data_IF_298892086909
#
_entry.id   IF_298892086909
#
_cell.length_a   1.000
_cell.length_b   1.000
_cell.length_c   1.000
_cell.angle_alpha   90.00
_cell.angle_beta   90.00
_cell.angle_gamma   90.00
#
_symmetry.space_group_name_H-M   'P 1'
#
loop_
_entity.id
_entity.type
_entity.pdbx_description
1 polymer ?
2 polymer ?
3 polymer ?
4 non-polymer ?
5 water ?
#
loop_
_entity_poly.entity_id
_entity_poly.type
_entity_poly.pdbx_seq_one_letter_code
_entity_poly.pdbx_strand_id
2 'polydeoxyribonucleotide' '(DA)(DG)(DG)(DA)(DC)(DC)(DOC)' ?
3 'polydeoxyribonucleotide' '(DT)(BRU)(DG)(DG)(DG)(DT)(DC)(DC)(DT)' ?
#
# COMPACT_ATOMS: atom_id res chain seq x y z
N UNK A 1 -12.44 23.75 -0.25
CA UNK A 1 -12.99 23.36 1.09
C UNK A 1 -13.13 21.85 1.28
N UNK A 2 -14.29 21.30 0.92
CA UNK A 2 -14.56 19.88 1.09
C UNK A 2 -14.07 18.98 -0.05
N UNK A 3 -13.43 17.89 0.31
CA UNK A 3 -12.88 16.95 -0.66
C UNK A 3 -13.64 15.64 -0.78
N UNK A 4 -13.44 14.98 -1.91
CA UNK A 4 -14.02 13.67 -2.18
C UNK A 4 -12.84 12.82 -2.61
N UNK A 5 -12.43 11.94 -1.70
CA UNK A 5 -11.29 11.06 -1.92
C UNK A 5 -11.73 9.62 -2.04
N UNK A 6 -11.11 8.86 -2.93
CA UNK A 6 -11.42 7.44 -3.05
C UNK A 6 -10.15 6.61 -2.79
N UNK A 7 -10.33 5.54 -2.03
CA UNK A 7 -9.24 4.64 -1.72
C UNK A 7 -9.53 3.31 -2.42
N UNK A 8 -8.65 2.90 -3.33
CA UNK A 8 -8.80 1.65 -4.07
C UNK A 8 -7.85 0.61 -3.48
N UNK A 9 -8.40 -0.52 -3.08
CA UNK A 9 -7.62 -1.58 -2.44
C UNK A 9 -7.91 -2.92 -3.11
N UNK A 10 -6.91 -3.45 -3.82
CA UNK A 10 -7.08 -4.70 -4.54
C UNK A 10 -7.06 -5.93 -3.64
N UNK A 11 -7.97 -6.85 -3.91
CA UNK A 11 -8.07 -8.08 -3.14
C UNK A 11 -6.85 -8.99 -3.41
N UNK A 12 -6.29 -9.55 -2.33
CA UNK A 12 -5.16 -10.46 -2.39
C UNK A 12 -4.44 -10.36 -3.73
N UNK A 13 -3.84 -9.19 -3.97
CA UNK A 13 -3.17 -8.87 -5.22
C UNK A 13 -2.28 -9.91 -5.87
N UNK A 14 -1.24 -10.37 -5.18
CA UNK A 14 -0.33 -11.37 -5.77
C UNK A 14 -1.10 -12.62 -6.21
N UNK A 15 -2.04 -13.05 -5.37
CA UNK A 15 -2.84 -14.22 -5.68
C UNK A 15 -3.62 -13.99 -6.97
N UNK A 16 -4.22 -12.81 -7.12
CA UNK A 16 -4.97 -12.51 -8.34
C UNK A 16 -4.07 -12.60 -9.58
N UNK A 17 -2.84 -12.14 -9.46
CA UNK A 17 -1.92 -12.20 -10.58
C UNK A 17 -1.56 -13.66 -10.89
N UNK A 18 -1.25 -14.43 -9.85
CA UNK A 18 -0.90 -15.83 -10.05
C UNK A 18 -2.09 -16.63 -10.60
N UNK A 19 -3.31 -16.30 -10.17
CA UNK A 19 -4.50 -17.00 -10.65
C UNK A 19 -4.76 -16.66 -12.11
N UNK A 20 -4.42 -15.44 -12.52
CA UNK A 20 -4.63 -15.04 -13.90
C UNK A 20 -3.59 -15.74 -14.79
N UNK A 21 -2.39 -15.96 -14.26
CA UNK A 21 -1.36 -16.63 -15.05
C UNK A 21 -1.85 -18.05 -15.36
N UNK A 22 -2.00 -18.86 -14.31
CA UNK A 22 -2.48 -20.22 -14.47
C UNK A 22 -3.91 -20.37 -13.93
N UNK A 23 -4.90 -20.33 -14.83
CA UNK A 23 -6.33 -20.45 -14.49
C UNK A 23 -6.65 -21.66 -13.61
N UNK A 24 -5.92 -22.75 -13.84
CA UNK A 24 -6.14 -23.98 -13.06
C UNK A 24 -5.98 -23.77 -11.56
N UNK A 25 -5.48 -22.59 -11.18
CA UNK A 25 -5.30 -22.27 -9.77
C UNK A 25 -6.57 -21.71 -9.13
N UNK A 26 -7.51 -21.25 -9.95
CA UNK A 26 -8.77 -20.70 -9.44
C UNK A 26 -9.49 -21.74 -8.60
N UNK A 27 -10.53 -21.29 -7.88
CA UNK A 27 -11.35 -22.14 -7.01
C UNK A 27 -10.55 -22.97 -6.00
N UNK A 28 -9.35 -23.38 -6.40
CA UNK A 28 -8.48 -24.17 -5.52
C UNK A 28 -7.72 -23.22 -4.62
N UNK A 29 -7.69 -23.50 -3.31
CA UNK A 29 -6.98 -22.64 -2.34
C UNK A 29 -5.55 -22.33 -2.80
N UNK A 30 -5.27 -21.05 -2.99
CA UNK A 30 -3.96 -20.64 -3.44
C UNK A 30 -3.24 -19.72 -2.47
N UNK A 31 -1.97 -19.99 -2.28
CA UNK A 31 -1.17 -19.19 -1.39
C UNK A 31 0.10 -18.80 -2.13
N UNK A 32 0.52 -17.55 -1.97
CA UNK A 32 1.73 -17.08 -2.63
C UNK A 32 2.83 -17.09 -1.56
N UNK A 33 3.93 -17.74 -1.90
CA UNK A 33 5.04 -17.90 -0.99
C UNK A 33 6.33 -17.18 -1.32
N UNK A 34 6.97 -16.66 -0.27
CA UNK A 34 8.26 -15.99 -0.38
C UNK A 34 9.05 -16.62 0.76
N UNK A 35 10.04 -17.42 0.40
CA UNK A 35 10.84 -18.12 1.38
C UNK A 35 9.96 -19.09 2.17
N UNK A 36 9.89 -18.93 3.48
CA UNK A 36 9.10 -19.81 4.33
C UNK A 36 7.79 -19.18 4.75
N UNK A 37 7.36 -18.15 4.03
CA UNK A 37 6.14 -17.48 4.38
C UNK A 37 5.10 -17.47 3.28
N UNK A 38 3.85 -17.38 3.69
CA UNK A 38 2.73 -17.28 2.76
C UNK A 38 2.32 -15.83 2.95
N UNK A 39 2.79 -14.96 2.06
CA UNK A 39 2.49 -13.56 2.16
C UNK A 39 1.01 -13.27 1.93
N UNK A 40 0.42 -13.93 0.93
CA UNK A 40 -0.99 -13.75 0.66
C UNK A 40 -1.56 -15.00 0.01
N UNK A 41 -2.88 -15.11 0.03
CA UNK A 41 -3.58 -16.25 -0.54
C UNK A 41 -4.97 -15.81 -1.00
N UNK A 42 -5.58 -16.56 -1.92
CA UNK A 42 -6.91 -16.21 -2.39
C UNK A 42 -7.93 -16.51 -1.30
N UNK A 43 -9.12 -15.93 -1.43
CA UNK A 43 -10.17 -16.10 -0.43
C UNK A 43 -10.55 -17.54 -0.14
N UNK A 44 -10.50 -18.41 -1.15
CA UNK A 44 -10.83 -19.82 -0.95
C UNK A 44 -9.97 -20.36 0.19
N UNK A 45 -8.66 -20.29 -0.02
CA UNK A 45 -7.69 -20.76 0.97
C UNK A 45 -7.84 -20.02 2.29
N UNK A 46 -8.20 -18.76 2.20
CA UNK A 46 -8.40 -17.93 3.39
C UNK A 46 -9.58 -18.47 4.17
N UNK A 47 -10.55 -19.03 3.47
CA UNK A 47 -11.75 -19.59 4.10
C UNK A 47 -11.34 -20.78 4.96
N UNK A 48 -10.28 -21.47 4.53
CA UNK A 48 -9.79 -22.65 5.23
C UNK A 48 -8.75 -22.33 6.31
N UNK A 49 -8.80 -21.12 6.85
CA UNK A 49 -7.87 -20.73 7.89
C UNK A 49 -6.58 -20.01 7.50
N UNK A 50 -6.12 -20.21 6.28
CA UNK A 50 -4.89 -19.55 5.84
C UNK A 50 -4.97 -18.04 6.03
N UNK A 51 -3.99 -17.47 6.73
CA UNK A 51 -3.95 -16.03 6.98
C UNK A 51 -2.70 -15.41 6.36
N UNK A 52 -2.81 -14.15 5.99
CA UNK A 52 -1.68 -13.42 5.38
C UNK A 52 -0.47 -13.43 6.29
N UNK A 53 0.71 -13.63 5.72
CA UNK A 53 1.95 -13.66 6.47
C UNK A 53 1.93 -14.77 7.51
N UNK A 54 1.78 -16.00 7.07
CA UNK A 54 1.74 -17.15 7.96
C UNK A 54 2.74 -18.20 7.49
N UNK A 55 3.44 -18.82 8.44
CA UNK A 55 4.43 -19.84 8.12
C UNK A 55 3.82 -20.95 7.26
N UNK A 56 4.60 -21.46 6.32
CA UNK A 56 4.13 -22.51 5.43
C UNK A 56 3.60 -23.68 6.24
N UNK A 57 4.37 -24.12 7.24
CA UNK A 57 3.96 -25.23 8.10
C UNK A 57 2.57 -24.95 8.66
N UNK A 58 2.47 -23.94 9.52
CA UNK A 58 1.20 -23.56 10.13
C UNK A 58 0.15 -23.32 9.06
N UNK A 59 0.59 -23.16 7.81
CA UNK A 59 -0.33 -22.93 6.70
C UNK A 59 -0.86 -24.24 6.10
N UNK A 60 -0.02 -25.26 6.10
CA UNK A 60 -0.42 -26.55 5.56
C UNK A 60 -1.06 -27.42 6.63
N UNK A 61 -0.66 -27.22 7.88
CA UNK A 61 -1.22 -27.99 8.99
C UNK A 61 -2.57 -27.38 9.36
N UNK A 62 -3.01 -26.44 8.53
CA UNK A 62 -4.29 -25.76 8.71
C UNK A 62 -5.09 -26.00 7.43
N UNK A 63 -4.38 -26.36 6.37
CA UNK A 63 -4.97 -26.62 5.07
C UNK A 63 -4.05 -27.55 4.27
N UNK A 64 -3.98 -28.83 4.66
CA UNK A 64 -3.13 -29.84 4.02
C UNK A 64 -3.57 -30.13 2.57
N UNK A 65 -3.65 -29.08 1.77
CA UNK A 65 -4.06 -29.19 0.37
C UNK A 65 -3.69 -27.91 -0.36
N UNK A 66 -3.42 -26.86 0.41
CA UNK A 66 -3.05 -25.57 -0.12
C UNK A 66 -2.00 -25.66 -1.23
N UNK A 67 -2.26 -24.98 -2.34
CA UNK A 67 -1.32 -24.95 -3.44
C UNK A 67 -0.43 -23.73 -3.21
N UNK A 68 0.83 -23.81 -3.62
CA UNK A 68 1.74 -22.70 -3.42
C UNK A 68 2.52 -22.33 -4.66
N UNK A 69 2.64 -21.02 -4.90
CA UNK A 69 3.39 -20.52 -6.04
C UNK A 69 4.43 -19.59 -5.44
N UNK A 70 5.63 -19.56 -6.02
CA UNK A 70 6.67 -18.70 -5.49
C UNK A 70 6.43 -17.27 -5.94
N UNK A 71 6.52 -16.33 -5.01
CA UNK A 71 6.31 -14.93 -5.34
C UNK A 71 7.47 -14.03 -4.99
N UNK A 72 8.68 -14.58 -4.95
CA UNK A 72 9.86 -13.79 -4.63
C UNK A 72 10.24 -12.78 -5.70
N UNK A 73 9.95 -13.11 -6.96
CA UNK A 73 10.21 -12.22 -8.08
C UNK A 73 8.94 -11.37 -8.21
N UNK A 74 9.05 -10.09 -7.88
CA UNK A 74 7.92 -9.17 -7.92
C UNK A 74 7.62 -8.59 -9.29
N UNK A 75 8.43 -8.93 -10.27
CA UNK A 75 8.28 -8.39 -11.60
C UNK A 75 6.85 -8.23 -12.14
N UNK A 76 6.09 -9.31 -12.17
CA UNK A 76 4.73 -9.23 -12.71
C UNK A 76 3.77 -8.50 -11.80
N UNK A 77 3.99 -8.58 -10.50
CA UNK A 77 3.13 -7.88 -9.54
C UNK A 77 3.32 -6.39 -9.77
N UNK A 78 4.59 -5.98 -9.81
CA UNK A 78 4.97 -4.58 -10.01
C UNK A 78 4.39 -4.04 -11.31
N UNK A 79 4.48 -4.84 -12.38
CA UNK A 79 3.95 -4.40 -13.68
C UNK A 79 2.44 -4.19 -13.66
N UNK A 80 1.71 -5.11 -13.05
CA UNK A 80 0.25 -4.99 -12.97
C UNK A 80 -0.10 -3.80 -12.07
N UNK A 81 0.68 -3.64 -11.00
CA UNK A 81 0.46 -2.54 -10.09
C UNK A 81 0.48 -1.21 -10.83
N UNK A 82 1.43 -1.04 -11.75
CA UNK A 82 1.45 0.23 -12.47
C UNK A 82 0.32 0.34 -13.48
N UNK A 83 -0.12 -0.78 -14.04
CA UNK A 83 -1.23 -0.69 -14.99
C UNK A 83 -2.46 -0.21 -14.24
N UNK A 84 -2.63 -0.67 -13.00
CA UNK A 84 -3.78 -0.24 -12.21
C UNK A 84 -3.72 1.26 -11.99
N UNK A 85 -2.57 1.73 -11.48
CA UNK A 85 -2.38 3.15 -11.22
C UNK A 85 -2.61 4.00 -12.46
N UNK A 86 -2.07 3.58 -13.59
CA UNK A 86 -2.23 4.31 -14.86
C UNK A 86 -3.70 4.35 -15.28
N UNK A 87 -4.40 3.26 -15.07
CA UNK A 87 -5.81 3.23 -15.42
C UNK A 87 -6.54 4.25 -14.53
N UNK A 88 -6.15 4.34 -13.26
CA UNK A 88 -6.79 5.28 -12.35
C UNK A 88 -6.44 6.72 -12.72
N UNK A 89 -5.19 6.93 -13.15
CA UNK A 89 -4.73 8.27 -13.54
C UNK A 89 -5.54 8.82 -14.73
N UNK A 90 -6.10 7.91 -15.53
CA UNK A 90 -6.89 8.33 -16.68
C UNK A 90 -8.16 9.00 -16.21
N UNK A 91 -8.74 8.51 -15.12
CA UNK A 91 -9.94 9.12 -14.55
C UNK A 91 -9.60 10.50 -14.04
N UNK A 92 -8.52 10.59 -13.29
CA UNK A 92 -8.09 11.86 -12.71
C UNK A 92 -6.60 11.71 -12.43
N UNK A 93 -5.80 12.69 -12.89
CA UNK A 93 -4.34 12.69 -12.74
C UNK A 93 -3.69 12.61 -11.36
N UNK A 94 -4.38 13.06 -10.31
CA UNK A 94 -3.77 13.04 -8.99
C UNK A 94 -4.03 11.73 -8.26
N UNK A 95 -3.11 10.79 -8.48
CA UNK A 95 -3.20 9.47 -7.89
C UNK A 95 -1.95 9.15 -7.07
N UNK A 96 -2.18 8.72 -5.83
CA UNK A 96 -1.10 8.38 -4.92
C UNK A 96 -1.07 6.87 -4.68
N UNK A 97 0.11 6.27 -4.85
CA UNK A 97 0.29 4.85 -4.61
C UNK A 97 0.68 4.62 -3.16
N UNK A 98 0.24 3.51 -2.60
CA UNK A 98 0.62 3.14 -1.25
C UNK A 98 0.87 1.65 -1.41
N UNK A 99 2.13 1.30 -1.59
CA UNK A 99 2.49 -0.09 -1.82
C UNK A 99 2.10 -0.46 -3.24
N UNK A 100 2.08 -1.74 -3.55
CA UNK A 100 1.73 -2.19 -4.90
C UNK A 100 0.22 -2.39 -5.07
N UNK A 101 -0.53 -2.52 -3.98
CA UNK A 101 -1.94 -2.78 -4.15
C UNK A 101 -2.95 -1.73 -3.76
N UNK A 102 -2.49 -0.55 -3.36
CA UNK A 102 -3.41 0.52 -2.97
C UNK A 102 -3.13 1.85 -3.67
N UNK A 103 -4.19 2.56 -3.98
CA UNK A 103 -4.11 3.86 -4.63
C UNK A 103 -5.15 4.80 -4.02
N UNK A 104 -4.80 6.08 -3.96
CA UNK A 104 -5.70 7.13 -3.49
C UNK A 104 -5.88 8.04 -4.69
N UNK A 105 -7.11 8.49 -4.92
CA UNK A 105 -7.38 9.40 -6.02
C UNK A 105 -8.20 10.56 -5.49
N UNK A 106 -7.78 11.78 -5.80
CA UNK A 106 -8.53 12.94 -5.35
C UNK A 106 -9.57 13.16 -6.43
N UNK A 107 -10.82 12.89 -6.11
CA UNK A 107 -11.93 13.02 -7.07
C UNK A 107 -12.66 14.35 -7.00
N UNK A 108 -12.21 15.22 -6.11
CA UNK A 108 -12.86 16.51 -5.91
C UNK A 108 -13.22 17.28 -7.18
N UNK A 109 -12.23 17.57 -8.01
CA UNK A 109 -12.50 18.33 -9.22
C UNK A 109 -13.44 17.60 -10.17
N UNK A 110 -13.26 16.30 -10.30
CA UNK A 110 -14.09 15.50 -11.18
C UNK A 110 -15.55 15.51 -10.73
N UNK A 111 -15.77 15.45 -9.42
CA UNK A 111 -17.13 15.47 -8.88
C UNK A 111 -17.83 16.79 -9.21
N UNK A 112 -17.11 17.89 -9.08
CA UNK A 112 -17.68 19.20 -9.39
C UNK A 112 -18.09 19.31 -10.85
N UNK A 113 -17.20 18.92 -11.76
CA UNK A 113 -17.50 18.97 -13.18
C UNK A 113 -18.76 18.17 -13.50
N UNK A 114 -18.89 16.99 -12.89
CA UNK A 114 -20.06 16.16 -13.14
C UNK A 114 -21.33 16.79 -12.58
N UNK A 115 -21.25 17.34 -11.39
CA UNK A 115 -22.41 17.98 -10.78
C UNK A 115 -22.89 19.17 -11.60
N UNK A 116 -21.95 19.92 -12.14
CA UNK A 116 -22.30 21.09 -12.94
C UNK A 116 -22.99 20.71 -14.24
N UNK A 117 -22.86 19.44 -14.64
CA UNK A 117 -23.49 18.96 -15.86
C UNK A 117 -24.94 18.58 -15.62
N UNK A 118 -25.27 18.21 -14.38
CA UNK A 118 -26.62 17.82 -14.02
C UNK A 118 -27.55 19.03 -14.00
N UNK A 119 -28.84 18.80 -14.24
CA UNK A 119 -29.83 19.86 -14.25
C UNK A 119 -30.63 19.89 -12.96
N UNK A 120 -31.23 21.04 -12.66
CA UNK A 120 -32.05 21.22 -11.45
C UNK A 120 -33.28 20.32 -11.49
N UNK A 121 -33.05 19.01 -11.45
CA UNK A 121 -34.14 18.04 -11.46
C UNK A 121 -33.54 16.66 -11.36
N UNK A 122 -32.61 16.34 -12.26
CA UNK A 122 -31.94 15.05 -12.26
C UNK A 122 -31.02 14.92 -11.06
N UNK A 123 -30.83 16.03 -10.36
CA UNK A 123 -29.98 16.07 -9.17
C UNK A 123 -30.71 15.33 -8.04
N UNK A 124 -32.01 15.19 -8.18
CA UNK A 124 -32.84 14.51 -7.19
C UNK A 124 -32.87 13.02 -7.47
N UNK A 125 -32.34 12.63 -8.63
CA UNK A 125 -32.32 11.22 -9.01
C UNK A 125 -30.95 10.60 -8.69
N UNK A 126 -30.04 11.42 -8.18
CA UNK A 126 -28.70 10.96 -7.83
C UNK A 126 -28.79 9.78 -6.86
N UNK A 127 -28.14 8.68 -7.21
CA UNK A 127 -28.17 7.51 -6.36
C UNK A 127 -26.78 7.05 -5.98
N UNK A 128 -26.72 6.19 -4.97
CA UNK A 128 -25.44 5.68 -4.50
C UNK A 128 -25.07 4.40 -5.23
N UNK A 129 -23.77 4.14 -5.30
CA UNK A 129 -23.28 2.94 -5.92
C UNK A 129 -22.55 2.15 -4.83
N UNK A 130 -23.04 0.96 -4.53
CA UNK A 130 -22.44 0.16 -3.49
C UNK A 130 -23.04 0.44 -2.11
N UNK A 131 -22.29 0.09 -1.06
CA UNK A 131 -22.75 0.25 0.32
C UNK A 131 -22.60 1.67 0.91
N UNK A 132 -23.46 1.98 1.87
CA UNK A 132 -23.41 3.27 2.59
C UNK A 132 -23.02 2.84 3.99
N UNK A 133 -21.86 3.29 4.49
CA UNK A 133 -21.41 2.89 5.81
C UNK A 133 -22.46 3.13 6.90
N UNK A 134 -22.57 2.16 7.80
CA UNK A 134 -23.53 2.17 8.90
C UNK A 134 -24.96 2.36 8.40
N UNK A 135 -25.23 1.91 7.18
CA UNK A 135 -26.57 1.99 6.61
C UNK A 135 -27.19 3.37 6.88
N UNK A 136 -26.38 4.41 6.78
CA UNK A 136 -26.86 5.76 7.04
C UNK A 136 -27.80 6.23 5.96
N UNK A 137 -28.85 6.96 6.38
CA UNK A 137 -29.84 7.50 5.46
C UNK A 137 -29.24 8.67 4.68
N UNK A 138 -29.53 8.71 3.39
CA UNK A 138 -29.01 9.78 2.53
C UNK A 138 -29.97 10.97 2.54
N UNK A 139 -29.41 12.17 2.48
CA UNK A 139 -30.23 13.35 2.42
C UNK A 139 -29.84 14.01 1.12
N UNK A 140 -30.72 13.91 0.14
CA UNK A 140 -30.47 14.48 -1.18
C UNK A 140 -30.31 15.99 -1.23
N UNK A 141 -30.68 16.70 -0.15
CA UNK A 141 -30.53 18.14 -0.15
C UNK A 141 -29.22 18.57 0.49
N UNK A 142 -28.47 17.58 1.00
CA UNK A 142 -27.17 17.89 1.61
C UNK A 142 -26.14 17.84 0.48
N UNK A 143 -25.60 19.00 0.12
CA UNK A 143 -24.61 19.05 -0.97
C UNK A 143 -23.43 18.09 -0.75
N UNK A 144 -23.07 17.87 0.51
CA UNK A 144 -21.96 16.97 0.83
C UNK A 144 -22.33 15.52 0.52
N UNK A 145 -23.59 15.17 0.74
CA UNK A 145 -24.08 13.82 0.45
C UNK A 145 -24.06 13.56 -1.06
N UNK A 146 -24.57 14.54 -1.81
CA UNK A 146 -24.62 14.42 -3.27
C UNK A 146 -23.21 14.20 -3.83
N UNK A 147 -22.26 14.98 -3.34
CA UNK A 147 -20.89 14.87 -3.81
C UNK A 147 -20.30 13.49 -3.55
N UNK A 148 -20.46 13.00 -2.32
CA UNK A 148 -19.91 11.69 -1.99
C UNK A 148 -20.61 10.61 -2.79
N UNK A 149 -21.88 10.81 -3.11
CA UNK A 149 -22.60 9.80 -3.88
C UNK A 149 -22.05 9.73 -5.30
N UNK A 150 -21.79 10.90 -5.89
CA UNK A 150 -21.23 10.93 -7.24
C UNK A 150 -19.87 10.24 -7.11
N UNK A 151 -19.18 10.52 -6.01
CA UNK A 151 -17.90 9.89 -5.76
C UNK A 151 -18.05 8.37 -5.77
N UNK A 152 -19.17 7.86 -5.24
CA UNK A 152 -19.36 6.41 -5.22
C UNK A 152 -19.55 5.91 -6.66
N UNK A 153 -20.20 6.71 -7.50
CA UNK A 153 -20.44 6.36 -8.90
C UNK A 153 -19.10 6.25 -9.64
N UNK A 154 -18.23 7.23 -9.45
CA UNK A 154 -16.93 7.20 -10.11
C UNK A 154 -16.16 5.98 -9.63
N UNK A 155 -16.21 5.72 -8.33
CA UNK A 155 -15.52 4.58 -7.75
C UNK A 155 -15.98 3.29 -8.42
N UNK A 156 -17.29 3.17 -8.64
CA UNK A 156 -17.85 1.98 -9.29
C UNK A 156 -17.33 1.90 -10.73
N UNK A 157 -17.25 3.03 -11.42
CA UNK A 157 -16.75 3.06 -12.79
C UNK A 157 -15.29 2.59 -12.82
N UNK A 158 -14.50 3.05 -11.84
CA UNK A 158 -13.10 2.67 -11.74
C UNK A 158 -12.96 1.16 -11.52
N UNK A 159 -13.75 0.61 -10.59
CA UNK A 159 -13.64 -0.83 -10.32
C UNK A 159 -14.09 -1.66 -11.50
N UNK A 160 -15.09 -1.15 -12.23
CA UNK A 160 -15.59 -1.88 -13.39
C UNK A 160 -14.52 -1.87 -14.46
N UNK A 161 -13.85 -0.73 -14.62
CA UNK A 161 -12.79 -0.60 -15.60
C UNK A 161 -11.61 -1.51 -15.25
N UNK A 162 -11.22 -1.55 -13.97
CA UNK A 162 -10.10 -2.39 -13.56
C UNK A 162 -10.40 -3.83 -13.90
N UNK A 163 -11.66 -4.22 -13.72
CA UNK A 163 -12.04 -5.59 -14.02
C UNK A 163 -12.11 -5.84 -15.53
N UNK A 164 -12.79 -4.97 -16.26
CA UNK A 164 -12.91 -5.18 -17.71
C UNK A 164 -11.59 -5.06 -18.48
N UNK A 165 -10.80 -4.04 -18.19
CA UNK A 165 -9.55 -3.85 -18.91
C UNK A 165 -8.35 -4.64 -18.38
N UNK A 166 -8.35 -4.95 -17.08
CA UNK A 166 -7.21 -5.65 -16.46
C UNK A 166 -7.50 -6.99 -15.80
N UNK A 167 -8.77 -7.36 -15.65
CA UNK A 167 -9.10 -8.64 -15.03
C UNK A 167 -8.96 -8.67 -13.52
N UNK A 168 -8.89 -7.50 -12.88
CA UNK A 168 -8.74 -7.43 -11.43
C UNK A 168 -9.97 -6.95 -10.64
N UNK A 169 -10.20 -7.57 -9.49
CA UNK A 169 -11.30 -7.19 -8.62
C UNK A 169 -10.70 -6.40 -7.46
N UNK A 170 -11.53 -5.63 -6.77
CA UNK A 170 -11.01 -4.86 -5.65
C UNK A 170 -12.05 -4.07 -4.89
N UNK A 171 -11.63 -3.49 -3.78
CA UNK A 171 -12.53 -2.69 -2.98
C UNK A 171 -12.23 -1.21 -3.18
N UNK A 172 -13.20 -0.38 -2.81
CA UNK A 172 -13.04 1.08 -2.89
C UNK A 172 -13.76 1.68 -1.70
N UNK A 173 -13.23 2.81 -1.23
CA UNK A 173 -13.82 3.52 -0.11
C UNK A 173 -13.88 4.98 -0.51
N UNK A 174 -15.04 5.61 -0.31
CA UNK A 174 -15.18 7.01 -0.67
C UNK A 174 -15.49 7.82 0.58
N UNK A 175 -14.70 8.85 0.82
CA UNK A 175 -14.86 9.71 1.98
C UNK A 175 -14.28 11.10 1.72
N UNK A 176 -14.33 11.98 2.73
CA UNK A 176 -13.84 13.34 2.60
C UNK A 176 -12.32 13.53 2.74
N UNK A 177 -11.61 12.53 3.24
CA UNK A 177 -10.14 12.62 3.33
C UNK A 177 -9.50 11.23 3.19
N UNK A 178 -8.18 11.17 3.14
CA UNK A 178 -7.50 9.88 2.96
C UNK A 178 -7.67 8.86 4.08
N UNK A 179 -7.59 9.35 5.32
CA UNK A 179 -7.75 8.52 6.51
C UNK A 179 -9.07 7.74 6.45
N UNK A 180 -10.16 8.47 6.35
CA UNK A 180 -11.50 7.91 6.31
C UNK A 180 -11.74 7.00 5.09
N UNK A 181 -11.23 7.41 3.93
CA UNK A 181 -11.40 6.63 2.72
C UNK A 181 -10.73 5.28 2.89
N UNK A 182 -9.54 5.29 3.48
CA UNK A 182 -8.82 4.05 3.70
C UNK A 182 -9.48 3.20 4.78
N UNK A 183 -10.01 3.83 5.82
CA UNK A 183 -10.68 3.06 6.86
C UNK A 183 -12.00 2.48 6.34
N UNK A 184 -12.70 3.20 5.48
CA UNK A 184 -13.98 2.66 5.01
C UNK A 184 -13.89 1.69 3.84
N UNK A 185 -12.81 1.74 3.05
CA UNK A 185 -12.71 0.84 1.90
C UNK A 185 -12.81 -0.62 2.28
N UNK A 186 -12.35 -0.96 3.48
CA UNK A 186 -12.40 -2.35 3.90
C UNK A 186 -13.61 -2.82 4.68
N UNK A 187 -14.64 -1.99 4.84
CA UNK A 187 -15.83 -2.38 5.61
C UNK A 187 -16.52 -3.60 4.99
N UNK A 188 -16.72 -3.60 3.69
CA UNK A 188 -17.31 -4.77 3.04
C UNK A 188 -16.18 -5.31 2.18
N UNK A 189 -15.41 -6.17 2.84
CA UNK A 189 -14.16 -6.77 2.35
C UNK A 189 -13.92 -7.38 0.98
N UNK A 190 -14.78 -8.29 0.51
CA UNK A 190 -14.42 -8.81 -0.82
C UNK A 190 -15.01 -8.17 -2.07
N UNK A 191 -14.15 -7.58 -2.91
CA UNK A 191 -14.59 -6.97 -4.16
C UNK A 191 -15.88 -6.16 -4.04
N UNK A 192 -15.87 -5.17 -3.16
CA UNK A 192 -17.05 -4.33 -2.95
C UNK A 192 -16.58 -2.92 -2.61
N UNK A 193 -17.52 -1.99 -2.46
CA UNK A 193 -17.16 -0.63 -2.13
C UNK A 193 -18.15 -0.01 -1.14
N UNK A 194 -17.67 0.96 -0.37
CA UNK A 194 -18.48 1.62 0.65
C UNK A 194 -18.21 3.12 0.65
N UNK A 195 -19.23 3.90 0.99
CA UNK A 195 -19.09 5.34 1.05
C UNK A 195 -19.43 5.80 2.47
N UNK A 196 -18.65 6.77 2.96
CA UNK A 196 -18.82 7.30 4.32
C UNK A 196 -19.45 8.69 4.31
N UNK A 197 -20.63 8.83 4.91
CA UNK A 197 -21.25 10.17 4.98
C UNK A 197 -20.72 10.82 6.28
N UNK A 198 -20.56 12.15 6.29
CA UNK A 198 -20.04 12.86 7.47
C UNK A 198 -20.62 12.43 8.82
N UNK A 199 -21.94 12.38 8.93
CA UNK A 199 -22.59 11.99 10.18
C UNK A 199 -22.14 10.66 10.78
N UNK A 200 -21.46 9.83 10.00
CA UNK A 200 -21.03 8.54 10.55
C UNK A 200 -19.54 8.44 10.85
N UNK A 201 -18.83 9.56 10.75
CA UNK A 201 -17.39 9.57 10.99
C UNK A 201 -16.97 9.06 12.37
N UNK A 202 -17.66 9.50 13.43
CA UNK A 202 -17.32 9.02 14.76
C UNK A 202 -17.58 7.52 14.91
N UNK A 203 -18.68 7.05 14.34
CA UNK A 203 -19.00 5.62 14.42
C UNK A 203 -17.84 4.81 13.79
N UNK A 204 -17.35 5.24 12.63
CA UNK A 204 -16.25 4.55 11.95
C UNK A 204 -14.98 4.57 12.81
N UNK A 205 -14.59 5.74 13.28
CA UNK A 205 -13.37 5.86 14.07
C UNK A 205 -13.41 5.03 15.34
N UNK A 206 -14.55 5.08 16.04
CA UNK A 206 -14.71 4.32 17.27
C UNK A 206 -14.90 2.84 17.01
N UNK A 207 -15.15 2.45 15.76
CA UNK A 207 -15.33 1.04 15.47
C UNK A 207 -13.98 0.33 15.61
N UNK A 208 -12.88 1.09 15.56
CA UNK A 208 -11.54 0.50 15.71
C UNK A 208 -11.36 0.01 17.16
N UNK A 209 -10.53 -1.01 17.36
CA UNK A 209 -10.32 -1.53 18.71
C UNK A 209 -9.04 -1.11 19.41
N UNK A 210 -8.14 -0.45 18.67
CA UNK A 210 -6.88 0.06 19.23
C UNK A 210 -6.29 1.13 18.30
N UNK A 211 -5.62 2.11 18.90
CA UNK A 211 -5.01 3.20 18.14
C UNK A 211 -4.09 2.68 17.04
N UNK A 212 -3.50 1.51 17.27
CA UNK A 212 -2.60 0.91 16.31
C UNK A 212 -3.27 0.73 14.95
N UNK A 213 -4.58 0.57 14.97
CA UNK A 213 -5.35 0.37 13.75
C UNK A 213 -5.51 1.63 12.91
N UNK A 214 -5.19 2.79 13.47
CA UNK A 214 -5.31 4.03 12.72
C UNK A 214 -4.14 4.26 11.76
N UNK A 215 -4.44 4.45 10.47
CA UNK A 215 -3.37 4.67 9.49
C UNK A 215 -2.62 5.95 9.90
N UNK A 216 -1.32 5.83 10.09
CA UNK A 216 -0.53 6.98 10.51
C UNK A 216 0.06 6.79 11.89
N UNK A 217 -0.32 5.69 12.54
CA UNK A 217 0.18 5.36 13.88
C UNK A 217 0.81 3.97 13.79
N UNK A 218 2.14 3.94 13.71
CA UNK A 218 2.83 2.66 13.59
C UNK A 218 3.15 1.93 14.88
N UNK A 219 3.86 0.80 14.73
CA UNK A 219 4.27 -0.04 15.84
C UNK A 219 4.89 0.76 16.97
N UNK A 220 5.81 1.66 16.61
CA UNK A 220 6.47 2.48 17.61
C UNK A 220 5.46 3.35 18.36
N UNK A 221 5.04 4.45 17.73
CA UNK A 221 4.09 5.38 18.34
C UNK A 221 3.04 4.70 19.22
N UNK A 222 2.52 3.57 18.76
CA UNK A 222 1.51 2.83 19.51
C UNK A 222 2.04 2.49 20.91
N UNK A 223 3.20 1.85 20.95
CA UNK A 223 3.81 1.48 22.22
C UNK A 223 4.03 2.69 23.11
N UNK A 224 4.36 3.83 22.49
CA UNK A 224 4.57 5.05 23.26
C UNK A 224 3.24 5.48 23.90
N UNK A 225 2.19 5.52 23.09
CA UNK A 225 0.86 5.90 23.58
C UNK A 225 0.42 4.94 24.69
N UNK A 226 0.74 3.67 24.54
CA UNK A 226 0.36 2.69 25.54
C UNK A 226 1.02 2.99 26.87
N UNK A 227 2.34 3.13 26.86
CA UNK A 227 3.09 3.42 28.08
C UNK A 227 2.46 4.62 28.78
N UNK A 228 1.65 5.37 28.05
CA UNK A 228 0.97 6.55 28.59
C UNK A 228 -0.47 6.23 29.02
N UNK A 229 -0.90 4.99 28.81
CA UNK A 229 -2.25 4.60 29.19
C UNK A 229 -3.29 4.81 28.11
N UNK A 230 -2.84 5.26 26.94
CA UNK A 230 -3.74 5.49 25.81
C UNK A 230 -3.87 4.20 25.00
N UNK A 231 -5.04 3.59 25.04
CA UNK A 231 -5.26 2.34 24.31
C UNK A 231 -6.37 2.40 23.27
N UNK A 232 -7.48 3.06 23.59
CA UNK A 232 -8.61 3.15 22.68
C UNK A 232 -8.59 4.47 21.91
N UNK A 233 -9.37 4.53 20.84
CA UNK A 233 -9.45 5.76 20.07
C UNK A 233 -9.95 6.90 20.96
N UNK A 234 -10.94 6.62 21.81
CA UNK A 234 -11.47 7.67 22.69
C UNK A 234 -10.42 8.13 23.70
N UNK A 235 -9.55 7.23 24.16
CA UNK A 235 -8.49 7.65 25.10
C UNK A 235 -7.65 8.74 24.40
N UNK A 236 -7.21 8.45 23.18
CA UNK A 236 -6.40 9.41 22.43
C UNK A 236 -7.15 10.71 22.22
N UNK A 237 -8.41 10.63 21.83
CA UNK A 237 -9.22 11.82 21.63
C UNK A 237 -9.32 12.66 22.90
N UNK A 238 -9.38 12.01 24.04
CA UNK A 238 -9.54 12.73 25.29
C UNK A 238 -8.27 13.01 26.06
N UNK A 239 -7.13 12.53 25.58
CA UNK A 239 -5.88 12.75 26.29
C UNK A 239 -5.48 14.21 26.22
N UNK A 240 -4.62 14.62 27.15
CA UNK A 240 -4.15 16.01 27.20
C UNK A 240 -3.21 16.35 26.05
N UNK A 241 -3.56 17.39 25.27
CA UNK A 241 -2.73 17.81 24.13
C UNK A 241 -1.29 18.09 24.58
N UNK A 242 -1.17 18.85 25.65
CA UNK A 242 0.13 19.24 26.22
C UNK A 242 1.07 18.06 26.47
N UNK A 243 0.65 17.11 27.28
CA UNK A 243 1.51 15.97 27.60
C UNK A 243 1.90 15.22 26.35
N UNK A 244 0.91 14.99 25.49
CA UNK A 244 1.13 14.26 24.24
C UNK A 244 2.13 15.05 23.40
N UNK A 245 1.98 16.37 23.41
CA UNK A 245 2.84 17.26 22.65
C UNK A 245 4.25 17.22 23.23
N UNK A 246 4.32 17.17 24.56
CA UNK A 246 5.58 17.14 25.26
C UNK A 246 6.28 15.78 25.30
N UNK A 247 5.71 14.77 24.67
CA UNK A 247 6.36 13.46 24.67
C UNK A 247 6.52 12.81 23.30
N UNK A 248 5.81 13.32 22.30
CA UNK A 248 5.90 12.77 20.95
C UNK A 248 6.34 13.83 19.95
N UNK A 249 6.40 15.07 20.41
CA UNK A 249 6.77 16.17 19.54
C UNK A 249 5.50 16.90 19.16
N UNK A 250 5.59 18.22 19.00
CA UNK A 250 4.40 19.00 18.64
C UNK A 250 3.84 18.56 17.28
N UNK A 251 4.73 18.13 16.38
CA UNK A 251 4.32 17.70 15.06
C UNK A 251 3.51 16.40 15.15
N UNK A 252 4.17 15.32 15.54
CA UNK A 252 3.53 14.03 15.65
C UNK A 252 2.28 14.09 16.53
N UNK A 253 2.43 14.67 17.71
CA UNK A 253 1.33 14.78 18.66
C UNK A 253 0.07 15.42 18.11
N UNK A 254 0.20 16.62 17.56
CA UNK A 254 -0.95 17.34 17.02
C UNK A 254 -1.57 16.61 15.82
N UNK A 255 -0.75 15.89 15.06
CA UNK A 255 -1.25 15.18 13.90
C UNK A 255 -2.06 13.94 14.25
N UNK A 256 -1.48 13.06 15.06
CA UNK A 256 -2.19 11.84 15.41
C UNK A 256 -3.42 12.08 16.26
N UNK A 257 -3.47 13.20 16.98
CA UNK A 257 -4.64 13.47 17.79
C UNK A 257 -5.78 13.90 16.85
N UNK A 258 -5.41 14.57 15.76
CA UNK A 258 -6.41 14.99 14.76
C UNK A 258 -6.99 13.70 14.19
N UNK A 259 -6.09 12.78 13.83
CA UNK A 259 -6.50 11.52 13.25
C UNK A 259 -7.48 10.77 14.16
N UNK A 260 -7.29 10.86 15.48
CA UNK A 260 -8.18 10.14 16.38
C UNK A 260 -9.61 10.63 16.23
N UNK A 261 -9.76 11.86 15.75
CA UNK A 261 -11.08 12.43 15.52
C UNK A 261 -11.54 12.21 14.07
N UNK A 262 -10.74 11.50 13.28
CA UNK A 262 -11.11 11.30 11.89
C UNK A 262 -10.73 12.50 11.03
N UNK A 263 -9.87 13.37 11.55
CA UNK A 263 -9.41 14.56 10.83
C UNK A 263 -8.06 14.29 10.22
N UNK A 264 -7.92 14.63 8.96
CA UNK A 264 -6.67 14.40 8.24
C UNK A 264 -6.69 15.25 6.99
N UNK A 265 -5.92 16.33 6.99
CA UNK A 265 -5.86 17.23 5.86
C UNK A 265 -4.74 16.93 4.86
N UNK A 266 -4.02 15.83 5.04
CA UNK A 266 -2.93 15.52 4.10
C UNK A 266 -3.50 15.40 2.69
N UNK A 267 -2.81 15.97 1.69
CA UNK A 267 -3.29 15.91 0.31
C UNK A 267 -2.94 14.58 -0.34
N UNK A 268 -3.66 14.21 -1.40
CA UNK A 268 -3.33 12.99 -2.12
C UNK A 268 -2.16 13.48 -2.94
N UNK A 269 -1.03 12.78 -2.86
CA UNK A 269 0.17 13.18 -3.61
C UNK A 269 0.35 12.39 -4.90
N UNK A 270 0.64 13.09 -6.00
CA UNK A 270 0.86 12.46 -7.30
C UNK A 270 2.13 11.63 -7.21
N UNK A 271 2.01 10.31 -7.25
CA UNK A 271 3.20 9.45 -7.15
C UNK A 271 4.13 9.59 -8.36
N UNK A 272 3.57 9.51 -9.56
CA UNK A 272 4.40 9.60 -10.75
C UNK A 272 5.35 8.41 -10.80
N UNK A 273 6.51 8.53 -11.47
CA UNK A 273 7.48 7.44 -11.58
C UNK A 273 8.15 7.17 -10.24
N UNK A 274 8.71 5.96 -10.07
CA UNK A 274 9.40 5.54 -8.84
C UNK A 274 10.61 6.41 -8.53
N UNK A 275 10.86 6.66 -7.25
CA UNK A 275 11.99 7.46 -6.82
C UNK A 275 13.21 6.55 -6.65
N UNK A 276 13.00 5.25 -6.72
CA UNK A 276 14.09 4.29 -6.57
C UNK A 276 13.74 2.90 -7.09
N UNK A 277 14.78 2.11 -7.36
CA UNK A 277 14.61 0.75 -7.84
C UNK A 277 15.54 -0.13 -7.02
N UNK A 278 15.04 -1.26 -6.53
CA UNK A 278 15.88 -2.16 -5.76
C UNK A 278 15.34 -3.57 -5.68
N UNK A 279 16.25 -4.50 -5.42
CA UNK A 279 15.90 -5.90 -5.27
C UNK A 279 16.67 -6.43 -4.07
N UNK A 280 16.03 -7.27 -3.29
CA UNK A 280 16.65 -7.84 -2.11
C UNK A 280 16.77 -9.35 -2.24
N UNK A 281 17.06 -9.99 -1.11
CA UNK A 281 17.20 -11.44 -1.03
C UNK A 281 17.73 -11.78 0.35
N UNK A 282 17.06 -12.71 1.01
CA UNK A 282 17.49 -13.13 2.33
C UNK A 282 17.97 -14.58 2.23
N UNK A 283 19.20 -14.83 2.68
CA UNK A 283 19.74 -16.17 2.64
C UNK A 283 19.72 -16.83 4.01
N UNK A 284 19.77 -18.15 4.02
CA UNK A 284 19.76 -18.91 5.26
C UNK A 284 21.12 -18.72 5.93
N UNK A 285 21.56 -17.46 6.00
CA UNK A 285 22.84 -17.08 6.58
C UNK A 285 23.95 -17.76 5.77
N UNK A 286 23.87 -17.62 4.46
CA UNK A 286 24.85 -18.24 3.57
C UNK A 286 25.68 -17.26 2.73
N UNK A 287 26.41 -16.38 3.41
CA UNK A 287 27.28 -15.41 2.73
C UNK A 287 28.56 -15.31 3.56
N UNK A 288 29.60 -15.99 3.08
CA UNK A 288 30.91 -16.03 3.75
C UNK A 288 31.67 -14.71 3.80
N UNK A 289 30.95 -13.60 3.72
CA UNK A 289 31.56 -12.27 3.74
C UNK A 289 32.33 -11.99 2.44
N UNK A 290 32.65 -13.04 1.70
CA UNK A 290 33.38 -12.90 0.44
C UNK A 290 32.95 -13.96 -0.57
N UNK A 291 33.23 -13.69 -1.84
CA UNK A 291 32.88 -14.60 -2.93
C UNK A 291 31.36 -14.67 -3.09
N UNK A 292 30.65 -14.43 -1.99
CA UNK A 292 29.19 -14.45 -1.99
C UNK A 292 28.67 -13.17 -2.64
N UNK A 293 29.55 -12.46 -3.33
CA UNK A 293 29.19 -11.24 -4.02
C UNK A 293 28.65 -11.58 -5.40
N UNK A 294 28.73 -12.85 -5.76
CA UNK A 294 28.21 -13.29 -7.05
C UNK A 294 26.70 -13.08 -6.99
N UNK A 295 26.18 -13.02 -5.76
CA UNK A 295 24.75 -12.81 -5.53
C UNK A 295 24.43 -11.36 -5.89
N UNK A 296 25.32 -10.46 -5.48
CA UNK A 296 25.16 -9.04 -5.74
C UNK A 296 25.19 -8.81 -7.25
N UNK A 297 25.88 -9.69 -7.96
CA UNK A 297 25.97 -9.58 -9.41
C UNK A 297 24.62 -9.95 -10.03
N UNK A 298 23.89 -10.81 -9.34
CA UNK A 298 22.57 -11.25 -9.80
C UNK A 298 21.58 -10.12 -9.60
N UNK A 299 21.60 -9.52 -8.41
CA UNK A 299 20.68 -8.42 -8.13
C UNK A 299 20.86 -7.35 -9.20
N UNK A 300 22.11 -6.94 -9.40
CA UNK A 300 22.45 -5.91 -10.38
C UNK A 300 21.95 -6.26 -11.77
N UNK A 301 22.01 -7.54 -12.12
CA UNK A 301 21.57 -8.00 -13.43
C UNK A 301 20.15 -7.52 -13.74
N UNK A 302 19.18 -7.98 -12.93
CA UNK A 302 17.79 -7.61 -13.12
C UNK A 302 17.61 -6.09 -12.99
N UNK A 303 18.17 -5.53 -11.92
CA UNK A 303 18.06 -4.10 -11.71
C UNK A 303 18.46 -3.32 -12.96
N UNK A 304 19.66 -3.58 -13.48
CA UNK A 304 20.17 -2.90 -14.66
C UNK A 304 19.16 -2.92 -15.81
N UNK A 305 18.44 -4.03 -15.94
CA UNK A 305 17.43 -4.17 -16.98
C UNK A 305 16.22 -3.32 -16.62
N UNK A 306 16.00 -3.12 -15.33
CA UNK A 306 14.87 -2.32 -14.85
C UNK A 306 15.23 -0.83 -14.94
N UNK A 307 16.34 -0.46 -14.31
CA UNK A 307 16.81 0.91 -14.31
C UNK A 307 16.83 1.42 -15.75
N UNK A 308 17.13 0.51 -16.67
CA UNK A 308 17.17 0.79 -18.09
C UNK A 308 15.76 1.18 -18.56
N UNK A 309 14.93 0.17 -18.77
CA UNK A 309 13.54 0.32 -19.21
C UNK A 309 12.90 1.68 -18.92
N UNK A 310 12.95 2.07 -17.65
CA UNK A 310 12.37 3.33 -17.21
C UNK A 310 12.73 4.52 -18.10
N UNK A 311 13.98 4.58 -18.53
CA UNK A 311 14.43 5.68 -19.36
C UNK A 311 15.39 6.59 -18.62
N UNK A 312 14.95 7.06 -17.45
CA UNK A 312 15.77 7.93 -16.60
C UNK A 312 17.00 7.17 -16.11
N UNK A 313 18.01 7.90 -15.66
CA UNK A 313 19.23 7.27 -15.16
C UNK A 313 19.50 7.64 -13.71
N UNK A 314 19.99 6.68 -12.92
CA UNK A 314 20.30 6.87 -11.50
C UNK A 314 21.71 7.42 -11.27
N UNK A 315 21.83 8.39 -10.38
CA UNK A 315 23.13 8.97 -10.09
C UNK A 315 23.61 8.60 -8.70
N UNK A 316 23.03 7.53 -8.14
CA UNK A 316 23.43 7.07 -6.82
C UNK A 316 23.14 5.58 -6.68
N UNK A 317 24.02 4.87 -5.99
CA UNK A 317 23.84 3.45 -5.77
C UNK A 317 24.00 3.18 -4.29
N UNK A 318 23.55 2.01 -3.85
CA UNK A 318 23.64 1.66 -2.43
C UNK A 318 23.61 0.16 -2.25
N UNK A 319 24.14 -0.28 -1.12
CA UNK A 319 24.17 -1.69 -0.76
C UNK A 319 23.77 -1.78 0.70
N UNK A 320 22.85 -2.70 1.00
CA UNK A 320 22.37 -2.87 2.36
C UNK A 320 22.61 -4.31 2.78
N UNK A 321 22.79 -4.54 4.08
CA UNK A 321 23.03 -5.89 4.57
C UNK A 321 22.41 -6.16 5.93
N UNK A 322 22.58 -7.40 6.39
CA UNK A 322 22.05 -7.85 7.68
C UNK A 322 23.08 -8.79 8.34
N UNK A 323 22.87 -9.08 9.61
CA UNK A 323 23.77 -9.96 10.36
C UNK A 323 22.99 -10.80 11.37
N UNK A 324 23.25 -12.11 11.37
CA UNK A 324 22.56 -13.03 12.27
C UNK A 324 23.18 -13.10 13.66
N UNK A 325 22.33 -13.22 14.67
CA UNK A 325 22.78 -13.31 16.05
C UNK A 325 21.59 -13.45 17.00
N UNK A 326 21.39 -12.45 17.85
CA UNK A 326 20.28 -12.45 18.80
C UNK A 326 18.97 -12.08 18.12
N UNK A 327 18.09 -11.42 18.86
CA UNK A 327 16.78 -11.01 18.33
C UNK A 327 16.79 -9.54 17.93
N UNK A 328 17.68 -9.18 17.01
CA UNK A 328 17.77 -7.81 16.53
C UNK A 328 16.51 -7.43 15.75
N UNK A 329 15.53 -6.87 16.46
CA UNK A 329 14.25 -6.47 15.87
C UNK A 329 14.41 -5.35 14.84
N UNK A 330 15.64 -4.90 14.63
CA UNK A 330 15.92 -3.84 13.68
C UNK A 330 17.42 -3.68 13.48
N UNK A 331 17.92 -4.10 12.32
CA UNK A 331 19.35 -3.99 12.06
C UNK A 331 19.76 -4.06 10.60
N UNK A 332 20.05 -2.90 10.03
CA UNK A 332 20.49 -2.80 8.64
C UNK A 332 21.63 -1.81 8.51
N UNK A 333 22.46 -2.00 7.49
CA UNK A 333 23.60 -1.11 7.25
C UNK A 333 23.72 -0.90 5.74
N UNK A 334 24.19 0.27 5.33
CA UNK A 334 24.34 0.53 3.90
C UNK A 334 25.37 1.61 3.58
N UNK A 335 26.13 1.37 2.51
CA UNK A 335 27.15 2.33 2.07
C UNK A 335 26.69 2.99 0.79
N UNK A 336 26.32 4.27 0.92
CA UNK A 336 25.83 5.07 -0.20
C UNK A 336 27.00 5.77 -0.90
N UNK A 337 26.97 5.79 -2.22
CA UNK A 337 28.03 6.45 -3.00
C UNK A 337 27.56 6.83 -4.40
N UNK A 338 28.08 7.94 -4.95
CA UNK A 338 27.72 8.40 -6.29
C UNK A 338 28.16 7.44 -7.38
N UNK A 339 27.47 7.48 -8.52
CA UNK A 339 27.78 6.61 -9.66
C UNK A 339 28.54 7.39 -10.73
N UNK A 340 29.72 6.91 -11.15
CA UNK A 340 30.56 7.54 -12.16
C UNK A 340 29.81 8.02 -13.40
N UNK A 341 29.86 9.33 -13.65
CA UNK A 341 29.18 9.94 -14.79
C UNK A 341 29.42 9.17 -16.09
N UNK A 342 30.60 8.59 -16.22
CA UNK A 342 30.95 7.84 -17.42
C UNK A 342 30.22 6.50 -17.47
N UNK A 343 30.20 5.80 -16.34
CA UNK A 343 29.55 4.50 -16.25
C UNK A 343 28.03 4.58 -16.40
N UNK A 344 27.47 5.77 -16.18
CA UNK A 344 26.03 5.97 -16.29
C UNK A 344 25.54 5.63 -17.69
N UNK A 345 26.33 6.01 -18.69
CA UNK A 345 25.97 5.73 -20.08
C UNK A 345 26.40 4.34 -20.50
N UNK A 354 28.42 -3.44 -19.24
CA UNK A 354 28.22 -2.29 -18.37
C UNK A 354 28.38 -2.70 -16.90
N UNK A 355 28.05 -3.94 -16.60
CA UNK A 355 28.17 -4.44 -15.24
C UNK A 355 29.58 -4.28 -14.70
N UNK A 356 30.51 -5.02 -15.29
CA UNK A 356 31.93 -5.02 -14.91
C UNK A 356 32.36 -3.88 -14.00
N UNK A 357 32.25 -2.63 -14.47
CA UNK A 357 32.66 -1.51 -13.62
C UNK A 357 31.86 -1.49 -12.31
N UNK A 358 30.55 -1.32 -12.44
CA UNK A 358 29.63 -1.27 -11.30
C UNK A 358 29.86 -2.43 -10.33
N UNK A 359 30.20 -3.59 -10.88
CA UNK A 359 30.45 -4.76 -10.04
C UNK A 359 31.43 -4.42 -8.92
N UNK A 360 32.66 -4.05 -9.29
CA UNK A 360 33.65 -3.71 -8.29
C UNK A 360 33.35 -2.36 -7.67
N UNK A 361 32.42 -1.63 -8.29
CA UNK A 361 32.02 -0.33 -7.76
C UNK A 361 31.28 -0.63 -6.47
N UNK A 362 30.48 -1.69 -6.48
CA UNK A 362 29.73 -2.11 -5.31
C UNK A 362 30.64 -2.94 -4.40
N UNK A 363 31.63 -3.57 -5.02
CA UNK A 363 32.58 -4.41 -4.29
C UNK A 363 33.38 -3.66 -3.25
N UNK A 364 33.77 -2.42 -3.56
CA UNK A 364 34.54 -1.62 -2.60
C UNK A 364 33.61 -1.23 -1.46
N UNK A 365 32.41 -0.77 -1.81
CA UNK A 365 31.40 -0.37 -0.85
C UNK A 365 31.10 -1.60 0.02
N UNK A 366 31.32 -2.76 -0.58
CA UNK A 366 31.12 -4.05 0.05
C UNK A 366 32.06 -4.18 1.26
N UNK A 367 33.36 -4.27 0.97
CA UNK A 367 34.38 -4.41 2.01
C UNK A 367 34.29 -3.37 3.13
N UNK A 368 33.93 -2.14 2.79
CA UNK A 368 33.82 -1.08 3.78
C UNK A 368 32.83 -1.49 4.88
N UNK A 369 32.05 -2.53 4.62
CA UNK A 369 31.07 -3.00 5.58
C UNK A 369 31.55 -4.24 6.34
N UNK A 379 22.25 -11.34 6.82
CA UNK A 379 21.68 -12.50 6.14
C UNK A 379 20.98 -12.08 4.85
N UNK A 380 20.84 -10.76 4.66
CA UNK A 380 20.20 -10.21 3.47
C UNK A 380 21.13 -9.29 2.68
N UNK A 381 20.89 -9.20 1.38
CA UNK A 381 21.70 -8.37 0.50
C UNK A 381 20.81 -7.72 -0.57
N UNK A 382 20.87 -6.39 -0.66
CA UNK A 382 20.05 -5.68 -1.65
C UNK A 382 20.73 -4.44 -2.21
N UNK A 383 20.65 -4.29 -3.53
CA UNK A 383 21.23 -3.15 -4.22
C UNK A 383 20.08 -2.18 -4.53
N UNK A 384 20.31 -0.90 -4.29
CA UNK A 384 19.29 0.10 -4.57
C UNK A 384 19.80 1.25 -5.42
N UNK A 385 19.19 1.44 -6.57
CA UNK A 385 19.53 2.52 -7.47
C UNK A 385 18.58 3.69 -7.20
N UNK A 386 19.08 4.76 -6.60
CA UNK A 386 18.23 5.91 -6.31
C UNK A 386 18.77 7.21 -6.91
N UNK A 387 18.20 8.33 -6.47
CA UNK A 387 18.59 9.65 -6.96
C UNK A 387 18.52 9.66 -8.48
N UNK A 388 17.33 9.37 -9.01
CA UNK A 388 17.07 9.33 -10.45
C UNK A 388 16.93 10.73 -11.05
N UNK A 389 17.38 10.88 -12.29
CA UNK A 389 17.30 12.15 -12.99
C UNK A 389 17.07 11.94 -14.48
X LIG D 1 -6.78 -8.61 1.33
X LIG D 1 -6.65 -8.11 2.77
X LIG D 1 -6.04 -9.94 1.26
X LIG D 1 -8.15 -8.92 1.16
X LIG D 1 -6.03 -7.71 0.54
#
# INVERSE_FOLDING_TARGET
SSRVIVHVDLDCFYAQVEMISNPELKDKPLGVQQKYLVVTCNYEARKLGVKKLMNVRDAKEKCPQLVLVNGEDLTRYREMSYKVTELLEEFSPVVERLGFDENFVDLTEMVEKRLQQLQSDELSAVTVSGHVYNNQSINLLDVLHIRLLVGSQIAAEMREAMYNQLGLTGCAGVASNKLLAKLVSGVFKPNQQTVLLPESCQHLIHSLNHIKEIPGIGYKTAKCLEALGINSVRDLQTFSPKILEKELGISVAQRIQKLSFGEDNSPVILSGPPQSFSEEDSFKKCSSEVEAKNKIEELLASLLNRVCQDGRKPHTVRLIIRRYSSEKHYGRESRQCPIPSHVIQKLGTGNYDVMTPMVDILMKLFRNMVNVKMPFHLTLLSVCFCNLK
SO4 S O1 O2 O3 O4
#
